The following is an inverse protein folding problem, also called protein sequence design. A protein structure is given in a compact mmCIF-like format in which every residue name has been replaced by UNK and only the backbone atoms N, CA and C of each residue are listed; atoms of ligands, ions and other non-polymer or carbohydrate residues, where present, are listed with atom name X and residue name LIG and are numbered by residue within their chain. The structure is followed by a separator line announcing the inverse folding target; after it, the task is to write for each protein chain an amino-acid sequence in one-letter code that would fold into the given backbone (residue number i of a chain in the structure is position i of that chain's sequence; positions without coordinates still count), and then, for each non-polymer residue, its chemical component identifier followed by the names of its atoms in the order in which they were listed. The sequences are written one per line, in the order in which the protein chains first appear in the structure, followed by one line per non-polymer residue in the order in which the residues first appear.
data_IF_420884609561
#
_entry.id   IF_420884609561
#
_cell.length_a   1.000
_cell.length_b   1.000
_cell.length_c   1.000
_cell.angle_alpha   90.00
_cell.angle_beta   90.00
_cell.angle_gamma   90.00
#
_symmetry.space_group_name_H-M   'P 1'
#
loop_
_entity.id
_entity.type
_entity.pdbx_description
1 polymer ?
#
# COMPACT_ATOMS: atom_id res chain seq x y z
N UNK A 1 19.04 -10.79 -9.89
CA UNK A 1 18.54 -9.86 -10.16
C UNK A 1 18.43 -9.40 -8.72
N UNK A 2 18.15 -8.64 -8.16
CA UNK A 2 17.75 -8.58 -6.97
C UNK A 2 16.42 -8.43 -7.01
N UNK A 3 15.72 -8.89 -6.16
CA UNK A 3 14.00 -9.50 -6.24
C UNK A 3 14.03 -7.80 -5.90
N UNK A 4 14.33 -8.03 -5.21
CA UNK A 4 13.41 -6.43 -4.38
C UNK A 4 13.43 -5.20 -5.18
N UNK A 5 13.97 -5.22 -6.59
CA UNK A 5 13.99 -3.90 -7.59
C UNK A 5 13.08 -4.08 -8.71
N UNK A 6 12.48 -5.87 -9.01
CA UNK A 6 11.64 -6.26 -9.80
C UNK A 6 10.12 -5.58 -9.75
N UNK A 7 9.75 -5.48 -11.09
CA UNK A 7 8.28 -5.08 -10.84
C UNK A 7 7.71 -5.80 -10.59
N UNK A 8 6.58 -5.85 -10.58
CA UNK A 8 5.06 -7.07 -10.00
C UNK A 8 5.19 -7.72 -11.21
N UNK A 9 4.79 -9.21 -11.29
CA UNK A 9 4.37 -9.76 -12.06
C UNK A 9 3.15 -9.16 -12.67
N UNK A 10 2.93 -9.07 -13.56
CA UNK A 10 1.81 -9.25 -14.49
C UNK A 10 0.33 -10.22 -14.34
N UNK A 11 -0.56 -9.43 -13.64
CA UNK A 11 -1.46 -9.94 -12.75
C UNK A 11 -1.74 -10.44 -11.84
N UNK A 12 -0.23 -10.46 -10.62
CA UNK A 12 -0.19 -10.29 -9.42
C UNK A 12 -1.14 -9.35 -8.92
N UNK A 13 -1.20 -10.01 -7.53
CA UNK A 13 -2.37 -8.96 -6.84
C UNK A 13 -1.50 -7.20 -6.60
N UNK A 14 -0.16 -7.72 -6.53
CA UNK A 14 0.76 -6.20 -6.24
C UNK A 14 0.52 -5.63 -7.67
N UNK A 15 0.55 -5.59 -8.93
CA UNK A 15 0.14 -4.99 -10.09
C UNK A 15 -1.18 -4.78 -10.45
N UNK A 16 -1.85 -5.09 -9.85
CA UNK A 16 -3.40 -5.13 -9.93
C UNK A 16 -3.74 -3.77 -9.04
N UNK A 17 -3.39 -3.81 -7.73
CA UNK A 17 -3.26 -2.87 -6.90
C UNK A 17 -2.76 -1.58 -7.35
N UNK A 18 -1.34 -1.32 -7.70
CA UNK A 18 -0.46 -0.18 -8.18
C UNK A 18 -1.32 0.09 -9.00
N UNK A 19 -2.06 -0.85 -10.46
CA UNK A 19 -2.25 0.05 -11.22
C UNK A 19 -4.03 0.78 -11.54
N UNK A 20 -4.46 0.09 -10.37
CA UNK A 20 -5.44 0.57 -9.71
C UNK A 20 -5.66 1.76 -9.42
N UNK A 21 -4.39 2.33 -8.31
CA UNK A 21 -4.15 3.61 -7.56
C UNK A 21 -3.53 4.44 -8.31
N UNK A 22 -3.27 4.03 -9.43
CA UNK A 22 -2.27 4.80 -10.55
C UNK A 22 -3.60 5.37 -11.27
N UNK A 23 -4.58 4.36 -11.67
CA UNK A 23 -5.54 4.99 -12.29
C UNK A 23 -6.69 5.65 -12.23
N UNK A 24 -6.60 5.91 -10.72
CA UNK A 24 -7.37 7.01 -9.97
C UNK A 24 -6.32 7.82 -9.31
N UNK A 25 -5.53 8.52 -9.89
CA UNK A 25 -4.43 9.24 -9.59
C UNK A 25 -4.27 10.02 -8.08
N UNK A 26 -3.70 8.39 -7.17
CA UNK A 26 -3.32 8.36 -6.19
C UNK A 26 -1.68 8.71 -5.84
N UNK A 27 -1.40 9.82 -4.87
CA UNK A 27 -0.11 10.33 -5.01
C UNK A 27 0.81 9.74 -4.02
N UNK A 28 2.38 9.49 -4.48
CA UNK A 28 3.25 9.38 -4.37
C UNK A 28 3.40 7.63 -3.82
N UNK A 29 3.18 6.84 -4.58
CA UNK A 29 2.96 5.42 -4.69
C UNK A 29 3.94 4.65 -4.42
N UNK A 30 3.92 3.68 -3.32
CA UNK A 30 5.70 2.81 -2.87
C UNK A 30 4.56 1.57 -2.31
N UNK A 31 5.66 1.17 -3.38
CA UNK A 31 5.66 -0.21 -2.97
C UNK A 31 7.16 -0.65 -2.06
N UNK A 32 6.99 -1.68 -0.87
CA UNK A 32 8.06 -1.86 0.01
C UNK A 32 7.69 -3.53 0.01
N UNK A 33 9.01 -3.77 -0.61
CA UNK A 33 9.22 -5.46 -0.17
C UNK A 33 9.23 -5.56 1.63
N UNK A 34 8.34 -6.54 1.68
CA UNK A 34 8.36 -7.06 3.08
C UNK A 34 8.79 -8.25 3.48
N UNK A 35 9.13 -9.22 1.92
CA UNK A 35 9.78 -10.63 2.40
C UNK A 35 11.22 -10.92 3.10
N UNK A 36 10.83 -11.43 4.07
CA UNK A 36 12.24 -11.58 5.34
C UNK A 36 12.03 -10.75 6.37
N UNK A 37 11.25 -9.48 5.88
CA UNK A 37 10.73 -8.47 7.20
C UNK A 37 10.02 -8.61 8.31
N UNK A 38 8.59 -9.33 7.90
CA UNK A 38 7.61 -9.47 8.48
C UNK A 38 6.67 -10.81 7.67
N UNK A 39 6.36 -11.05 8.91
CA UNK A 39 5.65 -12.93 8.18
C UNK A 39 4.55 -12.19 8.59
N UNK A 40 4.01 -11.24 8.13
CA UNK A 40 2.32 -10.83 8.05
C UNK A 40 1.73 -10.85 6.70
N UNK A 41 2.70 -10.11 6.35
CA UNK A 41 2.57 -10.13 4.72
C UNK A 41 4.08 -9.67 3.45
N UNK A 42 4.30 -9.76 2.40
CA UNK A 42 5.07 -9.77 1.61
C UNK A 42 5.31 -8.63 1.33
N UNK A 43 4.35 -8.21 0.96
CA UNK A 43 4.78 -6.35 0.55
C UNK A 43 3.88 -5.29 1.05
N UNK A 44 4.01 -3.97 1.18
CA UNK A 44 3.06 -3.04 1.80
C UNK A 44 2.98 -2.19 0.57
N UNK A 45 2.11 -1.57 0.60
CA UNK A 45 1.89 -0.55 -0.80
C UNK A 45 1.15 0.69 0.18
N UNK A 46 1.61 1.98 -0.19
CA UNK A 46 1.14 3.18 0.95
C UNK A 46 1.36 4.08 -0.41
N UNK A 47 0.31 4.66 -0.42
CA UNK A 47 -0.21 6.25 -1.01
C UNK A 47 -0.66 6.85 -0.57
N UNK A 48 -1.08 8.07 -1.32
CA UNK A 48 -1.82 9.57 -0.60
C UNK A 48 -3.45 9.75 -1.45
N UNK A 49 -4.03 9.93 -0.87
CA UNK A 49 -5.30 10.43 -1.48
C UNK A 49 -5.68 12.15 -0.79
N UNK A 50 -5.59 12.59 -2.17
CA UNK A 50 -5.68 14.91 -2.12
C UNK A 50 -6.60 14.74 -1.03
N UNK A 51 -8.00 14.03 -0.55
CA UNK A 51 -8.78 14.40 0.60
C UNK A 51 -9.57 13.29 0.81
N UNK A 52 -10.07 13.40 2.11
CA UNK A 52 -10.93 12.28 2.61
C UNK A 52 -11.54 11.39 1.29
N UNK A 53 -12.74 11.86 0.80
CA UNK A 53 -13.69 11.70 -0.65
C UNK A 53 -12.48 10.64 -1.61
N UNK A 54 -11.34 11.49 -1.52
CA UNK A 54 -10.41 10.34 -2.84
C UNK A 54 -10.04 9.39 -2.18
N UNK A 55 -9.80 9.77 -1.00
CA UNK A 55 -8.65 8.22 0.11
C UNK A 55 -9.88 7.47 -0.10
N UNK A 56 -11.19 7.77 0.17
CA UNK A 56 -12.34 6.67 0.03
C UNK A 56 -12.89 5.94 -0.94
N UNK A 57 -12.52 7.00 -2.12
CA UNK A 57 -12.86 6.55 -3.40
C UNK A 57 -11.57 5.72 -3.86
N UNK A 58 -10.54 5.83 -3.30
CA UNK A 58 -9.24 4.76 -3.73
C UNK A 58 -9.06 3.44 -2.81
N UNK A 59 -9.64 3.65 -1.83
CA UNK A 59 -9.86 2.64 -0.66
C UNK A 59 -11.51 1.09 -1.24
N UNK A 60 -12.65 2.13 -2.34
CA UNK A 60 -13.64 1.15 -2.77
C UNK A 60 -13.21 0.68 -4.03
N UNK A 61 -12.25 1.47 -4.80
CA UNK A 61 -11.63 0.73 -5.98
C UNK A 61 -10.48 -0.41 -6.06
N UNK A 62 -9.81 0.17 -5.01
CA UNK A 62 -9.09 -1.37 -4.63
C UNK A 62 -9.45 -2.77 -4.06
N UNK A 63 -10.32 -2.40 -3.24
CA UNK A 63 -11.15 -3.52 -2.66
C UNK A 63 -12.04 -4.01 -4.09
N UNK A 64 -12.75 -3.04 -4.67
CA UNK A 64 -13.03 -4.25 -6.38
C UNK A 64 -12.37 -4.77 -7.39
N UNK A 65 -11.16 -4.03 -7.15
CA UNK A 65 -10.26 -4.81 -8.10
C UNK A 65 -9.81 -6.14 -7.53
N UNK A 66 -9.57 -5.96 -6.18
CA UNK A 66 -8.87 -7.27 -5.77
C UNK A 66 -10.21 -8.01 -5.79
N UNK A 67 -11.65 -7.42 -5.10
CA UNK A 67 -12.54 -8.85 -5.70
C UNK A 67 -12.75 -9.67 -6.95
N UNK A 68 -12.76 -8.44 -8.02
CA UNK A 68 -12.86 -8.76 -8.91
C UNK A 68 -11.84 -9.58 -9.80
N UNK A 69 -10.60 -9.04 -9.50
CA UNK A 69 -9.09 -10.34 -9.76
C UNK A 69 -9.36 -11.51 -9.24
N UNK A 70 -10.15 -11.85 -8.41
CA UNK A 70 -9.88 -13.28 -7.92
C UNK A 70 -9.11 -13.62 -6.98
N UNK A 71 -8.57 -12.38 -6.02
CA UNK A 71 -7.97 -12.76 -4.70
C UNK A 71 -8.82 -12.79 -3.58
N UNK A 72 -9.75 -13.01 -4.03
CA UNK A 72 -10.69 -13.32 -2.44
C UNK A 72 -11.09 -12.12 -1.87
N UNK A 73 -11.23 -12.02 -0.41
CA UNK A 73 -11.44 -11.08 0.02
C UNK A 73 -10.85 -10.13 0.72
N UNK A 74 -10.42 -9.11 1.03
CA UNK A 74 -9.94 -7.80 1.97
C UNK A 74 -10.51 -7.20 2.89
N UNK A 75 -10.00 -7.41 3.97
CA UNK A 75 -10.17 -6.76 5.26
C UNK A 75 -10.02 -5.15 5.05
N UNK A 76 -10.67 -4.51 5.78
CA UNK A 76 -10.66 -2.82 5.68
C UNK A 76 -11.09 -2.47 6.63
N UNK A 77 -10.11 -1.41 7.05
CA UNK A 77 -10.10 -0.73 8.23
C UNK A 77 -9.87 0.98 7.81
N UNK A 78 -10.44 1.75 8.80
CA UNK A 78 -10.13 3.24 8.57
C UNK A 78 -11.29 3.82 7.77
N UNK A 79 -12.46 3.46 7.55
CA UNK A 79 -13.68 3.98 6.67
C UNK A 79 -14.96 3.99 8.00
N UNK A 80 -15.83 5.02 8.04
CA UNK A 80 -15.61 6.19 6.62
C UNK A 80 -14.65 7.28 6.69
N UNK A 81 -13.55 7.52 7.87
CA UNK A 81 -13.19 8.81 8.48
C UNK A 81 -12.01 8.79 7.19
N UNK A 82 -11.57 7.50 6.60
CA UNK A 82 -10.75 8.25 5.50
C UNK A 82 -9.34 8.81 5.87
N UNK A 83 -8.99 9.13 7.12
CA UNK A 83 -7.89 9.61 7.43
C UNK A 83 -6.33 8.76 7.49
N UNK A 84 -6.94 7.09 7.18
CA UNK A 84 -5.81 6.15 7.37
C UNK A 84 -6.51 5.14 6.82
N UNK A 85 -7.07 4.71 5.89
CA UNK A 85 -6.95 3.49 5.46
C UNK A 85 -5.99 1.92 5.29
N UNK A 86 -6.43 1.40 5.94
CA UNK A 86 -5.46 0.27 5.78
C UNK A 86 -6.50 -1.12 4.93
N UNK A 87 -5.73 -1.83 4.06
CA UNK A 87 -6.68 -2.63 3.29
C UNK A 87 -5.45 -3.58 3.34
N UNK A 88 -6.19 -5.20 4.25
CA UNK A 88 -5.04 -6.34 4.40
C UNK A 88 -5.71 -7.22 3.09
N UNK A 89 -5.11 -7.71 2.28
CA UNK A 89 -5.05 -8.21 1.42
C UNK A 89 -4.64 -9.78 1.28
N UNK A 90 -3.65 -10.21 2.76
CA UNK A 90 -3.30 -11.32 2.54
C UNK A 90 -1.89 -11.03 2.62
N UNK A 91 -1.20 -11.11 1.25
CA UNK A 91 -0.19 -11.23 0.90
C UNK A 91 0.32 -9.65 0.71
N UNK A 92 -0.48 -8.65 0.73
CA UNK A 92 -0.12 -7.28 0.36
C UNK A 92 -1.15 -6.50 1.22
N UNK A 93 -0.84 -5.39 2.06
CA UNK A 93 -1.01 -5.00 3.00
C UNK A 93 -1.08 -3.26 2.38
N UNK A 94 -1.99 -2.49 1.80
CA UNK A 94 -2.37 -1.42 1.66
C UNK A 94 -2.28 -0.53 2.72
N UNK A 95 -1.87 0.65 2.69
CA UNK A 95 -2.10 1.86 3.33
C UNK A 95 -2.44 3.55 2.82
N UNK A 96 -3.32 3.71 2.66
CA UNK A 96 -4.25 5.22 2.04
C UNK A 96 -3.99 6.11 3.14
N UNK A 97 -3.80 7.47 2.76
CA UNK A 97 -3.64 8.56 3.95
C UNK A 97 -3.92 9.68 3.32
N UNK A 98 -4.32 10.64 3.97
CA UNK A 98 -4.72 11.81 3.70
C UNK A 98 -2.16 12.75 3.26
N UNK A 99 -2.40 12.96 2.91
CA UNK A 99 -0.85 13.71 2.76
C UNK A 99 -0.28 14.42 4.22
N UNK A 100 -1.01 14.64 4.89
CA UNK A 100 -0.79 15.49 6.21
C UNK A 100 -0.40 14.82 6.75
N UNK A 101 -1.56 13.45 7.28
CA UNK A 101 -1.37 12.26 8.21
C UNK A 101 -0.42 11.41 7.50
N UNK A 102 0.11 11.14 6.60
CA UNK A 102 1.05 9.92 5.77
C UNK A 102 2.16 10.83 6.71
N UNK A 103 2.83 12.20 6.29
CA UNK A 103 3.36 12.61 6.93
C UNK A 103 3.52 12.40 8.40
N UNK A 104 3.01 12.78 8.70
CA UNK A 104 2.81 12.73 10.66
C UNK A 104 2.80 11.49 11.10
N UNK A 105 2.55 10.32 10.24
CA UNK A 105 2.93 8.90 10.61
C UNK A 105 4.11 8.24 10.32
N UNK A 106 4.33 8.59 8.93
CA UNK A 106 5.76 8.01 8.06
C UNK A 106 5.74 6.93 7.84
N UNK A 107 4.94 6.09 8.38
CA UNK A 107 4.72 4.74 7.81
C UNK A 107 5.98 3.98 7.21
N UNK A 108 6.02 4.17 6.65
CA UNK A 108 6.59 3.98 4.89
C UNK A 108 8.31 3.71 5.64
N UNK A 109 8.85 4.79 6.15
CA UNK A 109 9.68 4.65 6.92
C UNK A 109 10.63 4.27 7.58
N UNK A 110 9.75 3.56 8.71
CA UNK A 110 9.78 2.52 9.55
C UNK A 110 10.35 1.37 8.65
N UNK A 111 9.49 1.19 7.44
CA UNK A 111 10.16 -0.14 6.72
C UNK A 111 11.45 0.12 5.83
N UNK A 112 11.40 1.24 5.26
CA UNK A 112 12.39 1.31 3.75
C UNK A 112 13.59 1.51 4.65
N UNK A 113 13.36 2.75 5.76
CA UNK A 113 14.89 2.29 6.37
C UNK A 113 15.70 1.36 6.94
N UNK A 114 14.77 0.31 7.56
CA UNK A 114 15.48 -0.86 7.99
C UNK A 114 16.03 -1.31 6.92
N UNK A 115 15.97 -1.71 5.95
CA UNK A 115 16.35 -2.62 4.57
C UNK A 115 18.13 -1.84 4.52
N UNK A 116 18.70 -0.51 5.09
CA UNK A 116 19.96 -0.72 5.23
C UNK A 116 20.61 -0.08 6.52
N UNK A 117 19.93 0.42 6.64
CA UNK A 117 20.47 1.23 7.20
C UNK A 117 20.45 1.39 8.16
N UNK A 118 20.05 1.44 8.81
CA UNK A 118 19.24 2.12 9.17
C UNK A 118 19.96 2.13 9.96
N UNK A 119 20.66 2.36 9.56
CA UNK A 119 20.79 3.25 9.54
C UNK A 119 21.56 3.95 10.12
N UNK A 120 21.46 4.05 9.84
CA UNK A 120 21.27 4.66 9.94
C UNK A 120 21.05 5.75 10.33
N UNK A 121 20.79 5.64 10.55
CA UNK A 121 20.29 6.03 10.59
C UNK A 121 20.39 7.29 10.60
N UNK A 122 20.07 7.04 10.49
CA UNK A 122 19.56 7.41 10.68
C UNK A 122 19.22 7.81 10.63
#
# INVERSE_FOLDING_TARGET
MPASTEEPRPGSLEELILSRLDDDKAQEIVLIDLKGKSPMADSMIVASGRSHRHVGALADHVLRAIKDGGHGRARVEGLPHCDWVLIDAGDVVVHLFRPEVRTFYNIEKIWSVDSNHIKAAN
#
